data_IF_997775150417
#
_entry.id   IF_997775150417
#
_cell.length_a   1.000
_cell.length_b   1.000
_cell.length_c   1.000
_cell.angle_alpha   90.00
_cell.angle_beta   90.00
_cell.angle_gamma   90.00
#
_symmetry.space_group_name_H-M   'P 1'
#
loop_
_entity.id
_entity.type
_entity.pdbx_description
1 polymer ?
#
# COMPACT_ATOMS: atom_id res chain seq x y z
N UNK A 1 26.10 -15.89 -5.02
CA UNK A 1 24.99 -16.49 -4.03
C UNK A 1 24.05 -16.24 -4.18
N UNK A 2 22.94 -17.07 -5.60
CA UNK A 2 21.90 -16.73 -5.24
C UNK A 2 20.68 -17.30 -4.55
N UNK A 3 20.54 -16.02 -3.50
CA UNK A 3 19.23 -16.39 -2.82
C UNK A 3 18.40 -16.53 -3.69
N UNK A 4 17.80 -18.36 -3.47
CA UNK A 4 16.57 -18.70 -4.14
C UNK A 4 15.61 -17.61 -3.41
N UNK A 5 15.02 -16.52 -4.02
CA UNK A 5 13.52 -15.77 -3.40
C UNK A 5 12.62 -16.81 -3.16
N UNK A 6 12.29 -16.71 -2.21
CA UNK A 6 10.80 -17.52 -1.37
C UNK A 6 9.80 -17.00 -1.99
N UNK A 7 8.61 -17.91 -2.20
CA UNK A 7 7.58 -17.72 -2.28
C UNK A 7 6.70 -16.29 -1.78
N UNK A 8 7.27 -16.30 -0.65
CA UNK A 8 7.41 -15.28 0.28
C UNK A 8 7.90 -14.12 -0.16
N UNK A 9 9.20 -14.19 0.03
CA UNK A 9 9.77 -12.89 -0.49
C UNK A 9 9.07 -12.01 -1.64
N UNK A 10 9.05 -12.80 -2.82
CA UNK A 10 8.15 -12.39 -4.26
C UNK A 10 6.71 -12.06 -3.48
N UNK A 11 5.97 -12.57 -2.91
CA UNK A 11 4.59 -12.15 -2.49
C UNK A 11 5.26 -10.34 -1.60
N UNK A 12 5.88 -10.19 -0.98
CA UNK A 12 6.13 -9.35 -0.36
C UNK A 12 6.34 -8.18 -0.85
N UNK A 13 7.51 -8.48 -2.35
CA UNK A 13 8.13 -7.57 -3.33
C UNK A 13 6.87 -7.19 -4.01
N UNK A 14 5.94 -7.65 -4.18
CA UNK A 14 4.31 -7.21 -5.01
C UNK A 14 3.51 -6.30 -4.60
N UNK A 15 3.28 -6.91 -2.54
CA UNK A 15 2.72 -6.26 -2.25
C UNK A 15 3.67 -4.75 -1.86
N UNK A 16 4.66 -4.73 -1.89
CA UNK A 16 5.65 -3.28 -1.75
C UNK A 16 5.10 -2.63 -2.84
N UNK A 17 5.47 -3.36 -4.15
CA UNK A 17 5.19 -2.55 -5.33
C UNK A 17 3.78 -2.14 -5.79
N UNK A 18 2.76 -2.85 -5.19
CA UNK A 18 1.28 -2.30 -5.56
C UNK A 18 1.35 -1.28 -5.00
N UNK A 19 1.76 -1.02 -3.30
CA UNK A 19 1.47 -0.31 -2.85
C UNK A 19 2.20 0.97 -2.69
N UNK A 20 3.51 0.82 -3.19
CA UNK A 20 3.98 2.64 -3.67
C UNK A 20 3.61 2.69 -4.63
N UNK A 21 2.55 2.55 -5.62
CA UNK A 21 2.14 2.78 -6.68
C UNK A 21 0.61 3.73 -6.67
N UNK A 22 0.33 2.82 -5.46
CA UNK A 22 -1.00 3.01 -4.61
C UNK A 22 -0.63 4.24 -3.98
N UNK A 23 0.72 4.45 -3.16
CA UNK A 23 0.53 5.71 -2.50
C UNK A 23 0.76 7.14 -3.05
N UNK A 24 1.79 6.53 -3.98
CA UNK A 24 2.16 8.04 -5.11
C UNK A 24 0.61 8.19 -5.73
N UNK A 25 0.28 7.17 -6.23
CA UNK A 25 -1.51 8.20 -6.70
C UNK A 25 -2.07 8.81 -5.90
N UNK A 26 -2.03 8.23 -4.49
CA UNK A 26 -3.17 8.91 -3.63
C UNK A 26 -2.08 10.41 -3.26
N UNK A 27 -1.06 10.47 -3.28
CA UNK A 27 -0.55 11.30 -2.93
C UNK A 27 -0.84 12.73 -4.19
N UNK A 28 -0.56 12.43 -5.48
CA UNK A 28 -0.86 13.04 -6.24
C UNK A 28 -2.13 13.82 -6.52
N UNK A 29 -3.14 12.51 -5.52
CA UNK A 29 -4.94 13.02 -5.85
C UNK A 29 -4.68 14.20 -4.81
N UNK A 30 -4.30 13.95 -3.84
CA UNK A 30 -4.41 15.11 -2.34
C UNK A 30 -3.60 16.19 -3.11
N UNK A 31 -2.32 16.02 -3.41
CA UNK A 31 -1.64 17.43 -3.81
C UNK A 31 -2.56 18.10 -5.24
N UNK A 32 -3.06 17.23 -6.02
CA UNK A 32 -4.13 18.36 -6.79
C UNK A 32 -5.30 18.49 -6.50
N UNK A 33 -5.95 17.86 -5.99
CA UNK A 33 -7.23 18.25 -4.91
C UNK A 33 -6.76 19.52 -3.61
N UNK A 34 -5.44 19.78 -3.43
CA UNK A 34 -5.20 20.99 -2.30
C UNK A 34 -5.64 20.52 -1.21
N UNK A 35 -5.63 19.32 -0.46
CA UNK A 35 -6.12 18.35 0.80
C UNK A 35 -5.43 18.68 1.48
N UNK A 36 -5.47 19.47 2.99
CA UNK A 36 -4.54 19.72 3.79
C UNK A 36 -4.85 18.51 4.48
N UNK A 37 -3.72 17.70 4.68
CA UNK A 37 -3.83 16.30 5.48
C UNK A 37 -2.76 16.67 6.49
N UNK A 38 -3.01 15.60 7.98
CA UNK A 38 -2.22 15.70 8.92
C UNK A 38 -1.13 15.10 8.51
N UNK A 39 0.40 15.22 8.40
CA UNK A 39 1.43 15.34 7.40
C UNK A 39 2.03 13.95 8.52
N UNK A 40 2.14 13.22 9.03
CA UNK A 40 1.80 12.25 10.15
C UNK A 40 0.83 11.73 11.01
N UNK A 41 0.94 10.38 11.28
CA UNK A 41 -0.02 9.62 12.26
C UNK A 41 0.65 9.22 13.24
N UNK A 42 0.55 9.31 14.55
CA UNK A 42 1.35 8.75 15.46
C UNK A 42 0.52 7.31 16.10
N UNK A 43 1.12 5.78 15.66
CA UNK A 43 0.51 4.80 15.62
C UNK A 43 1.29 4.52 16.94
N UNK A 44 1.18 4.60 18.40
CA UNK A 44 2.14 3.70 19.70
C UNK A 44 3.40 5.07 19.57
N UNK A 45 4.69 4.66 18.94
CA UNK A 45 5.89 5.09 19.09
C UNK A 45 6.86 5.12 17.49
N UNK A 46 5.21 5.16 16.74
CA UNK A 46 6.26 5.29 15.47
C UNK A 46 5.04 6.09 14.74
N UNK A 47 5.90 7.02 14.08
CA UNK A 47 5.01 8.19 13.02
C UNK A 47 4.96 7.91 11.88
N UNK A 48 3.61 7.24 11.27
CA UNK A 48 3.48 6.86 9.72
C UNK A 48 2.45 7.66 9.04
N UNK A 49 3.05 7.84 7.67
CA UNK A 49 2.23 9.01 6.62
C UNK A 49 0.75 8.23 6.70
N UNK A 50 -0.41 8.97 6.79
CA UNK A 50 -1.68 7.94 6.71
C UNK A 50 -2.20 7.46 5.47
N UNK A 51 -1.35 8.00 4.28
CA UNK A 51 -1.66 7.69 3.06
C UNK A 51 -1.21 6.52 2.66
N UNK A 52 0.05 5.65 3.47
CA UNK A 52 0.89 5.38 3.31
C UNK A 52 -0.17 3.95 3.92
N UNK A 53 0.04 4.57 4.36
CA UNK A 53 -1.23 2.97 5.76
C UNK A 53 -2.19 3.03 4.71
N UNK A 54 -3.15 3.57 3.87
CA UNK A 54 -4.33 3.44 3.41
C UNK A 54 -3.76 2.44 2.43
N UNK A 55 -2.69 2.98 1.60
CA UNK A 55 -2.21 2.30 0.18
C UNK A 55 -1.94 1.16 0.78
N UNK A 56 -1.04 0.50 1.85
CA UNK A 56 -0.51 -1.03 2.27
C UNK A 56 -2.05 -1.43 2.51
N UNK A 57 -2.82 -1.44 3.13
CA UNK A 57 -4.34 -1.87 3.39
C UNK A 57 -5.11 -2.03 2.16
N UNK A 58 -5.41 -1.22 0.80
CA UNK A 58 -5.94 -1.11 -0.16
C UNK A 58 -5.38 -2.56 -1.17
N UNK A 59 -3.61 -2.37 -0.75
CA UNK A 59 -2.29 -3.55 -1.62
C UNK A 59 -3.09 -4.77 -1.20
N UNK A 60 -3.31 -4.69 0.62
CA UNK A 60 -3.24 -6.38 1.15
C UNK A 60 -5.25 -6.62 0.69
N UNK A 61 -5.79 -5.69 0.53
CA UNK A 61 -7.15 -6.30 0.46
C UNK A 61 -7.35 -5.93 -0.88
N UNK A 62 -6.83 -5.91 -1.91
CA UNK A 62 -6.74 -5.82 -3.50
C UNK A 62 -7.21 -7.51 -3.49
N UNK A 63 -6.09 -8.32 -3.42
CA UNK A 63 -6.51 -9.79 -3.97
C UNK A 63 -7.46 -10.54 -3.26
N UNK A 64 -8.01 -10.10 -1.86
CA UNK A 64 -9.47 -10.82 -1.65
C UNK A 64 -10.19 -10.13 -2.56
N UNK A 65 -10.67 -8.97 -2.77
CA UNK A 65 -11.48 -8.37 -3.25
C UNK A 65 -11.68 -9.14 -4.87
N UNK A 66 -10.83 -9.56 -5.73
CA UNK A 66 -10.05 -9.81 -6.88
C UNK A 66 -10.83 -11.15 -6.88
N UNK A 67 -10.82 -12.32 -5.77
CA UNK A 67 -10.43 -13.10 -5.77
C UNK A 67 -12.08 -13.77 -5.67
N UNK A 68 -12.94 -12.35 -4.55
CA UNK A 68 -14.58 -12.68 -4.33
C UNK A 68 -15.49 -12.03 -5.83
N UNK A 69 -14.35 -11.39 -6.59
CA UNK A 69 -15.32 -10.75 -7.81
C UNK A 69 -15.45 -11.42 -9.10
N UNK A 70 -14.11 -12.22 -9.13
CA UNK A 70 -13.65 -13.41 -10.18
C UNK A 70 -14.79 -14.63 -9.88
N UNK A 71 -15.55 -14.85 -8.68
CA UNK A 71 -16.24 -15.84 -9.01
C UNK A 71 -18.07 -15.53 -8.76
N UNK A 72 -18.36 -14.73 -9.66
CA UNK A 72 -19.92 -14.50 -10.25
C UNK A 72 -19.05 -14.40 -12.30
#
# INVERSE_FOLDING_TARGET
METKSSPFSIAVQELVATAGGVYLSLVMLVSFLKLDLPGKINLFQISMDPLALTAIMLAIFQPLFFRLFKKT
#
